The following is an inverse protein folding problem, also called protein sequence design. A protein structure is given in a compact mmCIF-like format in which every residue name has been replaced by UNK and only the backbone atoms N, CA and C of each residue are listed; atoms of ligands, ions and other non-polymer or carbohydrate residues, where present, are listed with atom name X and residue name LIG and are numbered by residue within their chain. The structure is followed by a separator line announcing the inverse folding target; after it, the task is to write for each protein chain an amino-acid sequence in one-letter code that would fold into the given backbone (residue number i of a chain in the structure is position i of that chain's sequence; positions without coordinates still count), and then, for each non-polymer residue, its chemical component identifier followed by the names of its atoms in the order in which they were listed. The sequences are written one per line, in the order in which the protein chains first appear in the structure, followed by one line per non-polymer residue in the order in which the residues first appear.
data_IF_033573569501
#
_entry.id   IF_033573569501
#
_cell.length_a   1.000
_cell.length_b   1.000
_cell.length_c   1.000
_cell.angle_alpha   90.00
_cell.angle_beta   90.00
_cell.angle_gamma   90.00
#
_symmetry.space_group_name_H-M   'P 1'
#
loop_
_entity.id
_entity.type
_entity.pdbx_description
1 polymer ?
#
# COMPACT_ATOMS: atom_id res chain seq x y z
N UNK A 1 -5.63 22.16 9.05
CA UNK A 1 -5.76 21.49 7.53
C UNK A 1 -5.10 20.60 7.15
N UNK A 2 -5.37 18.66 7.82
CA UNK A 2 -4.32 18.11 6.84
C UNK A 2 -4.00 17.96 5.52
N UNK A 3 -2.94 17.64 5.24
CA UNK A 3 -2.56 17.42 3.87
C UNK A 3 -3.01 16.31 3.43
N UNK A 4 -3.66 16.20 2.36
CA UNK A 4 -4.54 14.86 1.43
C UNK A 4 -3.55 14.23 0.94
N UNK A 5 -2.83 15.03 0.21
CA UNK A 5 -2.11 14.79 -0.87
C UNK A 5 -0.49 15.34 -1.49
N UNK A 6 -0.23 14.07 -1.49
CA UNK A 6 1.95 14.12 -1.65
C UNK A 6 1.78 15.29 -2.82
N UNK A 7 2.84 15.98 -3.02
CA UNK A 7 3.17 17.02 -3.70
C UNK A 7 4.19 16.22 -4.93
N UNK A 8 3.96 17.04 -6.07
CA UNK A 8 5.12 16.50 -7.22
C UNK A 8 6.57 16.95 -6.70
N UNK A 9 7.04 17.31 -6.00
CA UNK A 9 8.10 17.48 -5.56
C UNK A 9 8.70 16.27 -4.37
N UNK A 10 7.54 16.23 -3.53
CA UNK A 10 7.70 14.63 -2.66
C UNK A 10 8.35 13.66 -3.79
N UNK A 11 7.29 13.38 -4.80
CA UNK A 11 7.09 12.36 -5.29
C UNK A 11 7.85 11.96 -6.23
N UNK A 12 8.64 12.90 -6.82
CA UNK A 12 10.12 12.88 -7.58
C UNK A 12 11.03 12.76 -7.02
N UNK A 13 11.18 13.06 -5.73
CA UNK A 13 12.68 12.77 -4.83
C UNK A 13 12.07 11.46 -4.74
N UNK A 14 11.33 10.77 -4.06
CA UNK A 14 11.17 9.53 -3.75
C UNK A 14 11.53 8.41 -4.60
N UNK A 15 10.96 9.05 -5.84
CA UNK A 15 11.57 7.90 -7.30
C UNK A 15 13.03 8.29 -7.38
N UNK A 16 13.60 9.74 -7.31
CA UNK A 16 15.16 9.79 -7.69
C UNK A 16 16.21 8.93 -6.58
N UNK A 17 15.46 9.17 -5.29
CA UNK A 17 15.93 8.56 -4.33
C UNK A 17 16.33 6.93 -4.40
N UNK A 18 15.31 6.45 -5.05
CA UNK A 18 15.21 4.78 -5.24
C UNK A 18 15.97 4.54 -6.41
N UNK A 19 16.23 5.41 -7.65
CA UNK A 19 16.80 5.44 -8.98
C UNK A 19 18.65 5.60 -8.84
N UNK A 20 18.79 6.57 -7.67
CA UNK A 20 19.88 6.91 -6.82
C UNK A 20 20.88 5.81 -5.93
N UNK A 21 20.14 4.41 -5.62
CA UNK A 21 20.46 3.43 -5.03
C UNK A 21 19.39 2.03 -5.52
N UNK A 22 19.65 1.76 -6.62
CA UNK A 22 18.44 0.34 -7.33
C UNK A 22 19.24 -0.73 -6.67
N UNK A 23 20.85 -0.95 -6.08
CA UNK A 23 21.04 -2.05 -5.91
C UNK A 23 21.82 -1.87 -4.45
N UNK A 24 22.26 -3.26 -3.23
CA UNK A 24 23.05 -2.97 -2.40
C UNK A 24 24.45 -2.88 -2.73
N UNK A 25 24.70 -2.56 -3.49
CA UNK A 25 26.22 -2.83 -3.79
C UNK A 25 26.73 -1.55 -5.15
N UNK A 26 27.48 -0.80 -4.80
CA UNK A 26 27.26 0.76 -5.80
C UNK A 26 27.91 0.18 -7.17
N UNK A 27 28.91 -0.57 -7.19
CA UNK A 27 29.26 -0.82 -8.59
C UNK A 27 28.39 -1.38 -9.46
N UNK A 28 27.09 -2.34 -9.31
CA UNK A 28 26.13 -2.20 -10.31
C UNK A 28 25.09 -1.12 -9.34
N UNK A 29 24.99 0.26 -9.55
CA UNK A 29 24.19 1.09 -9.48
C UNK A 29 23.75 1.43 -10.79
N UNK A 30 24.60 1.36 -11.76
CA UNK A 30 24.61 2.31 -13.09
C UNK A 30 23.58 0.99 -13.86
N UNK A 31 24.19 -0.11 -13.61
CA UNK A 31 23.42 -1.34 -14.76
C UNK A 31 22.00 -1.61 -14.02
N UNK A 32 21.53 -1.76 -12.50
CA UNK A 32 20.41 -1.79 -12.53
C UNK A 32 19.68 -0.83 -12.70
N UNK A 33 20.33 0.76 -12.61
CA UNK A 33 19.13 2.02 -12.80
C UNK A 33 18.97 1.49 -14.34
N UNK A 34 19.51 1.12 -15.21
CA UNK A 34 19.57 1.12 -16.78
C UNK A 34 18.88 0.00 -17.29
N UNK A 35 18.29 -0.92 -16.54
CA UNK A 35 17.80 -2.50 -16.67
C UNK A 35 16.56 -2.38 -16.31
N UNK A 36 16.51 -1.18 -14.81
CA UNK A 36 15.10 -0.63 -14.62
C UNK A 36 14.50 -0.12 -15.59
N UNK A 37 15.25 1.18 -16.08
CA UNK A 37 15.19 2.50 -17.16
C UNK A 37 14.38 1.63 -18.38
N UNK A 38 15.35 0.69 -18.91
CA UNK A 38 15.12 0.30 -19.72
C UNK A 38 13.88 -0.82 -19.89
N UNK A 39 13.73 -1.22 -18.92
CA UNK A 39 12.00 -1.98 -18.99
C UNK A 39 11.13 -1.21 -18.78
N UNK A 40 11.62 -0.33 -18.43
CA UNK A 40 10.31 1.06 -17.96
C UNK A 40 10.10 1.22 -19.11
N UNK A 41 11.08 2.25 -19.89
CA UNK A 41 10.27 2.53 -21.45
C UNK A 41 10.10 1.41 -22.21
N UNK A 42 10.22 0.12 -22.11
CA UNK A 42 9.47 -0.89 -22.81
C UNK A 42 8.36 -1.24 -22.40
N UNK A 43 7.67 -1.52 -21.45
CA UNK A 43 6.73 -0.93 -20.53
C UNK A 43 5.77 -0.53 -21.50
N UNK A 44 6.26 1.12 -21.56
CA UNK A 44 5.27 1.86 -21.57
C UNK A 44 5.01 2.06 -22.96
N UNK A 45 6.22 1.44 -24.11
CA UNK A 45 5.82 1.99 -25.48
C UNK A 45 5.18 0.52 -25.80
N UNK A 46 5.39 -0.33 -25.45
CA UNK A 46 5.17 -1.42 -26.04
C UNK A 46 3.22 -2.33 -25.66
N UNK A 47 2.96 -1.09 -24.43
CA UNK A 47 2.11 -1.31 -23.67
C UNK A 47 1.51 -3.09 -22.62
N UNK A 48 3.22 -3.62 -22.81
CA UNK A 48 3.39 -4.83 -22.11
C UNK A 48 3.75 -5.16 -20.96
N UNK A 49 3.22 -5.92 -20.09
CA UNK A 49 3.99 -6.05 -18.36
C UNK A 49 5.39 -7.05 -18.85
N UNK A 50 6.65 -5.89 -18.20
CA UNK A 50 7.34 -6.26 -18.22
C UNK A 50 7.89 -6.32 -16.65
N UNK A 51 7.16 -6.65 -15.88
CA UNK A 51 7.95 -7.19 -14.30
C UNK A 51 8.26 -8.33 -14.40
N UNK A 52 7.11 -9.15 -14.88
CA UNK A 52 8.08 -10.66 -15.17
C UNK A 52 9.55 -10.53 -15.57
N UNK A 53 9.79 -10.25 -16.62
CA UNK A 53 11.31 -9.22 -17.52
C UNK A 53 12.24 -9.15 -16.51
N UNK A 54 11.61 -7.93 -16.51
CA UNK A 54 12.46 -6.99 -14.98
C UNK A 54 12.82 -8.09 -14.01
N UNK A 55 12.22 -9.55 -13.12
CA UNK A 55 12.45 -10.38 -11.91
C UNK A 55 13.19 -11.28 -12.83
N UNK A 56 13.28 -11.38 -14.09
CA UNK A 56 13.91 -12.59 -14.41
C UNK A 56 15.66 -11.76 -14.74
N UNK A 57 15.02 -10.43 -15.06
CA UNK A 57 17.20 -10.24 -15.89
C UNK A 57 17.93 -10.61 -14.98
N UNK A 58 18.98 -11.33 -15.91
CA UNK A 58 19.95 -11.95 -15.47
C UNK A 58 21.25 -10.85 -15.96
N UNK A 59 22.27 -10.46 -15.60
CA UNK A 59 23.67 -9.39 -15.57
C UNK A 59 24.57 -10.43 -15.72
N UNK A 60 25.50 -10.33 -17.33
CA UNK A 60 26.24 -11.71 -17.16
C UNK A 60 27.53 -11.05 -16.23
N UNK A 61 28.48 -12.14 -15.72
CA UNK A 61 29.72 -11.99 -14.82
C UNK A 61 30.74 -12.61 -15.71
N UNK A 62 31.99 -11.47 -15.66
CA UNK A 62 33.21 -12.11 -16.12
C UNK A 62 33.49 -13.92 -15.58
N UNK A 63 33.68 -14.95 -16.53
CA UNK A 63 33.85 -16.04 -16.09
C UNK A 63 32.22 -16.98 -16.32
N UNK A 64 31.24 -16.21 -17.09
CA UNK A 64 30.15 -16.82 -17.82
C UNK A 64 28.57 -17.33 -16.85
N UNK A 65 29.15 -17.16 -15.60
CA UNK A 65 28.02 -16.76 -14.42
C UNK A 65 27.11 -15.85 -14.70
N UNK A 66 26.31 -16.28 -14.98
CA UNK A 66 24.88 -14.76 -14.60
C UNK A 66 24.61 -14.41 -13.15
N UNK A 67 24.10 -13.05 -12.84
CA UNK A 67 24.00 -12.69 -11.85
C UNK A 67 22.22 -12.35 -11.63
N UNK A 68 21.59 -12.98 -10.57
CA UNK A 68 19.97 -12.30 -11.04
C UNK A 68 19.67 -11.20 -10.56
N UNK A 69 20.24 -9.93 -11.47
CA UNK A 69 20.53 -9.03 -11.03
C UNK A 69 19.26 -7.97 -10.86
N UNK A 70 17.98 -8.64 -11.28
CA UNK A 70 16.97 -8.50 -11.64
C UNK A 70 15.76 -8.73 -9.98
N UNK A 71 16.02 -9.44 -9.20
CA UNK A 71 15.67 -9.99 -8.31
C UNK A 71 16.29 -9.08 -7.16
N UNK A 72 17.99 -8.35 -7.31
CA UNK A 72 18.10 -7.81 -6.70
C UNK A 72 17.65 -6.71 -6.51
N UNK A 73 17.32 -6.09 -7.72
CA UNK A 73 16.87 -4.54 -7.45
C UNK A 73 15.12 -4.77 -6.96
N UNK A 74 14.95 -5.53 -7.70
CA UNK A 74 13.45 -5.82 -6.69
C UNK A 74 13.44 -5.56 -5.36
N UNK A 75 14.38 -6.33 -4.52
CA UNK A 75 15.21 -6.81 -3.15
C UNK A 75 15.26 -5.01 -3.06
N UNK A 76 16.27 -4.70 -3.42
CA UNK A 76 16.15 -2.80 -3.04
C UNK A 76 15.04 -1.54 -3.19
N UNK A 77 14.20 -2.27 -3.88
CA UNK A 77 12.65 -1.51 -4.08
C UNK A 77 11.51 -1.89 -2.93
N UNK A 78 11.74 -2.99 -2.54
CA UNK A 78 10.84 -3.25 -1.21
C UNK A 78 11.77 -3.14 0.07
N UNK A 79 12.90 -2.61 0.06
CA UNK A 79 13.61 -1.86 1.16
C UNK A 79 13.62 -0.35 1.57
N UNK A 80 13.34 0.00 0.02
CA UNK A 80 12.94 1.06 -0.19
C UNK A 80 11.38 1.74 0.46
N UNK A 81 10.63 0.82 -0.32
CA UNK A 81 9.23 1.38 -0.07
C UNK A 81 8.89 1.09 0.90
N UNK A 82 9.29 0.09 2.04
CA UNK A 82 9.09 -0.56 3.60
C UNK A 82 9.64 0.25 4.25
N UNK A 83 10.79 1.51 3.86
CA UNK A 83 11.01 2.41 4.68
C UNK A 83 10.13 3.80 4.41
N UNK A 84 10.00 3.86 3.57
CA UNK A 84 8.66 5.04 3.23
C UNK A 84 7.31 4.62 3.77
N UNK A 85 6.65 3.43 3.42
CA UNK A 85 5.83 3.04 4.62
C UNK A 85 5.96 3.17 6.15
N UNK A 86 7.00 2.84 6.63
CA UNK A 86 6.88 2.54 7.93
C UNK A 86 6.93 1.51 8.42
N UNK A 87 7.47 0.32 7.37
CA UNK A 87 7.18 -1.03 7.65
C UNK A 87 5.52 -1.73 7.61
N UNK A 88 4.63 -0.51 6.93
CA UNK A 88 3.05 -0.96 7.02
C UNK A 88 2.33 -1.45 5.75
N UNK A 89 1.32 -2.01 5.85
CA UNK A 89 0.67 -2.44 4.59
C UNK A 89 0.08 -0.78 3.87
N UNK A 90 0.18 -0.96 2.72
CA UNK A 90 -0.20 0.51 2.12
C UNK A 90 -1.98 0.56 2.39
N UNK A 91 -2.41 -0.21 2.07
CA UNK A 91 -3.76 -0.21 2.56
C UNK A 91 -4.49 -0.28 4.25
N UNK A 92 -4.38 -1.58 5.06
CA UNK A 92 -4.75 -1.96 5.80
C UNK A 92 -3.45 -1.36 7.16
N UNK A 93 -2.76 -0.89 6.98
CA UNK A 93 -1.71 -0.60 7.93
C UNK A 93 -1.04 -1.34 9.10
N UNK A 94 -1.53 -2.83 8.75
CA UNK A 94 -0.72 -4.00 9.73
C UNK A 94 0.67 -3.86 9.02
N UNK A 95 1.29 -4.25 10.57
CA UNK A 95 3.05 -4.50 10.72
C UNK A 95 3.49 -5.60 9.16
N UNK A 96 4.26 -4.93 8.22
CA UNK A 96 4.63 -6.18 7.70
C UNK A 96 5.89 -6.48 8.15
N UNK A 97 5.99 -7.95 8.60
CA UNK A 97 7.84 -8.56 9.16
C UNK A 97 8.72 -8.70 7.65
N UNK A 98 10.11 -8.40 7.96
CA UNK A 98 10.96 -8.64 7.37
C UNK A 98 11.16 -9.77 6.17
N UNK A 99 9.78 -9.98 6.27
CA UNK A 99 10.24 -11.00 5.51
C UNK A 99 9.41 -10.93 3.93
N UNK A 100 10.48 -11.62 2.89
CA UNK A 100 9.73 -11.18 1.28
C UNK A 100 8.20 -11.51 1.33
N UNK A 101 8.27 -12.95 1.64
CA UNK A 101 6.74 -13.01 1.79
C UNK A 101 5.55 -12.10 2.27
N UNK A 102 6.01 -12.04 2.82
CA UNK A 102 5.06 -11.08 3.83
C UNK A 102 5.04 -9.31 3.63
N UNK A 103 6.11 -8.86 2.60
CA UNK A 103 5.79 -7.73 1.72
C UNK A 103 5.71 -7.77 -0.04
N UNK A 104 4.68 -8.20 -0.57
CA UNK A 104 4.47 -8.43 -1.54
C UNK A 104 4.21 -6.89 -2.44
N UNK A 105 4.96 -6.84 -3.73
CA UNK A 105 4.89 -5.38 -4.44
C UNK A 105 3.84 -5.24 -4.73
N UNK A 106 2.81 -4.77 -4.63
CA UNK A 106 1.27 -4.45 -5.49
C UNK A 106 1.21 -3.34 -6.64
N UNK A 107 0.55 -3.82 -7.25
CA UNK A 107 0.42 -3.00 -8.30
C UNK A 107 -0.85 -2.16 -8.45
N UNK A 108 -0.80 -0.95 -7.86
CA UNK A 108 -1.70 -0.09 -7.53
C UNK A 108 -3.34 -0.03 -8.63
N UNK A 109 -2.47 0.34 -10.26
CA UNK A 109 -3.22 -0.24 -11.29
C UNK A 109 -2.86 -1.51 -11.81
N UNK A 110 -3.68 -2.25 -11.70
CA UNK A 110 -3.63 -3.68 -12.20
C UNK A 110 -2.53 -3.80 -13.31
N UNK A 111 -1.34 -4.87 -13.49
CA UNK A 111 -0.66 -5.67 -15.04
C UNK A 111 -1.31 -5.87 -15.18
N UNK A 112 -2.47 -6.53 -15.61
CA UNK A 112 -3.24 -7.17 -16.51
C UNK A 112 -4.11 -6.09 -17.72
N UNK A 113 -4.68 -4.95 -16.96
CA UNK A 113 -5.68 -4.07 -17.11
C UNK A 113 -4.54 -2.61 -17.68
N UNK A 114 -3.24 -2.11 -17.16
CA UNK A 114 -2.65 -1.32 -17.39
C UNK A 114 -1.03 -2.08 -17.31
N UNK A 115 -0.70 -2.97 -18.15
CA UNK A 115 0.66 -3.61 -18.57
C UNK A 115 1.53 -2.17 -18.88
N UNK A 116 1.62 -1.24 -19.55
CA UNK A 116 2.10 -0.06 -19.53
C UNK A 116 2.61 0.62 -18.51
N UNK A 117 2.11 0.09 -17.58
CA UNK A 117 2.29 1.12 -15.97
C UNK A 117 3.21 -0.06 -15.03
N UNK A 118 3.29 -1.54 -15.29
CA UNK A 118 3.76 -3.04 -14.37
C UNK A 118 5.26 -2.40 -14.01
N UNK A 119 6.05 -1.26 -14.49
CA UNK A 119 7.50 -0.78 -14.10
C UNK A 119 6.96 0.83 -13.55
N UNK A 120 6.07 1.53 -13.33
CA UNK A 120 5.73 2.76 -13.00
C UNK A 120 6.38 2.85 -11.49
N UNK A 121 7.01 3.75 -11.00
CA UNK A 121 7.48 3.75 -10.07
C UNK A 121 6.36 4.45 -9.05
N UNK A 122 5.70 4.98 -9.04
CA UNK A 122 4.20 5.46 -8.37
C UNK A 122 3.32 4.34 -8.33
N UNK A 123 3.38 3.28 -9.32
CA UNK A 123 2.23 2.17 -9.51
C UNK A 123 2.51 1.02 -8.58
N UNK A 124 3.86 1.12 -7.81
CA UNK A 124 3.95 0.55 -6.81
C UNK A 124 4.30 0.53 -5.07
N UNK A 125 3.46 -0.06 -4.61
CA UNK A 125 3.95 -0.17 -2.66
C UNK A 125 3.65 -1.23 -2.40
N UNK A 126 4.04 -1.53 -0.85
CA UNK A 126 3.86 -2.64 -0.21
C UNK A 126 2.72 -2.73 0.38
N UNK A 127 1.87 -4.11 0.38
CA UNK A 127 0.71 -4.65 1.18
C UNK A 127 1.13 -5.68 1.87
N UNK A 128 0.11 -6.26 2.88
CA UNK A 128 0.31 -7.54 3.37
C UNK A 128 -0.52 -8.42 2.53
N UNK A 129 -0.07 -9.82 2.52
CA UNK A 129 -0.70 -10.48 1.70
C UNK A 129 -2.24 -10.83 1.19
N UNK A 130 -2.85 -10.93 2.57
CA UNK A 130 -4.40 -10.60 2.44
C UNK A 130 -4.71 -9.08 1.26
N UNK A 131 -4.25 -8.48 2.07
CA UNK A 131 -4.48 -7.12 0.95
C UNK A 131 -4.50 -7.32 -0.17
N UNK A 132 -3.43 -8.23 -0.50
CA UNK A 132 -2.76 -8.10 -2.21
C UNK A 132 -3.74 -9.06 -2.95
N UNK A 133 -4.04 -10.34 -2.12
CA UNK A 133 -5.15 -11.33 -2.33
C UNK A 133 -6.54 -10.76 -2.75
N UNK A 134 -6.94 -10.22 -1.44
CA UNK A 134 -8.63 -9.47 -1.73
C UNK A 134 -8.88 -8.43 -2.76
N UNK A 135 -7.38 -7.26 -3.40
CA UNK A 135 -7.70 -6.53 -4.29
C UNK A 135 -7.34 -7.58 -5.69
N UNK A 136 -6.51 -7.84 -5.84
CA UNK A 136 -6.03 -8.93 -7.34
C UNK A 136 -5.89 -8.26 -8.15
N UNK A 137 -6.65 -8.14 -9.05
CA UNK A 137 -6.86 -7.40 -10.57
C UNK A 137 -7.74 -6.73 -10.84
N UNK A 138 -8.77 -6.06 -9.45
CA UNK A 138 -9.94 -5.57 -9.23
C UNK A 138 -9.33 -3.92 -9.68
N UNK A 139 -10.06 -3.45 -10.81
CA UNK A 139 -10.12 -1.65 -11.11
C UNK A 139 -10.82 -1.13 -10.37
N UNK A 140 -10.03 -0.28 -9.38
CA UNK A 140 -10.89 0.62 -8.81
C UNK A 140 -11.37 2.43 -9.02
N UNK A 141 -10.21 2.57 -10.13
CA UNK A 141 -10.62 3.85 -10.74
C UNK A 141 -11.31 3.89 -12.00
N UNK A 142 -11.62 5.03 -12.57
CA UNK A 142 -12.28 5.11 -14.08
C UNK A 142 -10.60 5.36 -14.91
N UNK A 143 -9.67 5.30 -14.91
CA UNK A 143 -8.57 5.51 -16.01
C UNK A 143 -8.47 4.56 -16.82
N UNK A 144 -8.67 5.71 -18.36
CA UNK A 144 -8.77 4.74 -19.74
C UNK A 144 -7.81 3.82 -19.63
N UNK A 145 -8.14 2.59 -20.14
CA UNK A 145 -7.17 1.46 -20.57
C UNK A 145 -5.95 1.98 -21.42
N UNK A 146 -6.18 2.96 -22.54
CA UNK A 146 -5.28 3.64 -23.45
C UNK A 146 -4.51 4.55 -22.72
N UNK A 147 -4.75 5.15 -21.69
CA UNK A 147 -3.82 5.87 -20.91
C UNK A 147 -2.43 5.81 -21.34
N UNK A 148 -1.64 6.94 -21.60
CA UNK A 148 -0.42 7.41 -21.87
C UNK A 148 0.74 7.18 -20.37
N UNK A 149 -0.09 8.43 -20.10
CA UNK A 149 0.43 8.83 -18.78
C UNK A 149 0.03 8.25 -17.60
N UNK A 150 0.06 8.09 -16.38
CA UNK A 150 0.32 7.79 -15.19
C UNK A 150 -0.50 8.72 -14.63
N UNK A 151 -1.53 8.58 -13.76
CA UNK A 151 -2.04 9.28 -12.70
C UNK A 151 -1.26 10.34 -12.35
N UNK A 152 -1.11 11.99 -12.01
CA UNK A 152 -0.92 12.41 -10.95
C UNK A 152 -1.70 13.10 -9.94
N UNK A 153 -2.65 12.68 -9.37
CA UNK A 153 -3.96 13.14 -9.24
C UNK A 153 -5.04 12.14 -9.27
N UNK A 154 -5.76 11.52 -8.24
CA UNK A 154 -6.83 11.03 -8.62
C UNK A 154 -7.94 11.27 -7.29
N UNK A 155 -9.37 11.01 -7.43
CA UNK A 155 -10.11 11.54 -6.71
C UNK A 155 -11.23 10.50 -6.60
N UNK A 156 -11.33 9.38 -7.08
CA UNK A 156 -12.30 8.34 -7.57
C UNK A 156 -12.02 7.12 -6.59
N UNK A 157 -10.49 7.06 -6.36
CA UNK A 157 -10.55 5.15 -5.73
C UNK A 157 -9.09 6.28 -4.87
N UNK A 158 -8.58 5.49 -3.29
CA UNK A 158 -7.77 5.80 -2.45
C UNK A 158 -6.24 5.36 -3.23
N UNK A 159 -5.54 6.04 -3.53
CA UNK A 159 -4.18 5.44 -4.01
C UNK A 159 -3.18 5.99 -3.06
N UNK A 160 -2.46 4.58 -2.71
CA UNK A 160 -1.75 4.73 -1.56
C UNK A 160 -0.57 5.56 -1.83
N UNK A 161 0.34 5.92 -3.09
CA UNK A 161 1.27 6.55 -3.23
C UNK A 161 0.86 8.20 -3.64
N UNK A 162 -0.15 8.08 -3.81
CA UNK A 162 -0.38 9.83 -4.54
C UNK A 162 -1.39 10.50 -2.81
N UNK A 163 -2.01 9.84 -2.26
CA UNK A 163 -3.20 10.48 -0.91
C UNK A 163 -1.67 10.03 0.09
N UNK A 164 -1.88 11.09 1.11
CA UNK A 164 -1.58 10.89 2.72
C UNK A 164 -2.84 10.32 2.93
N UNK A 165 -1.80 9.20 4.03
CA UNK A 165 -3.13 8.00 4.66
C UNK A 165 -4.21 8.68 5.37
N UNK A 166 -3.25 9.40 6.66
CA UNK A 166 -4.11 9.75 7.91
C UNK A 166 -5.44 11.26 7.01
N UNK A 167 -4.82 12.03 5.93
CA UNK A 167 -5.98 12.55 5.60
C UNK A 167 -7.22 12.16 4.59
N UNK A 168 -7.06 10.61 4.60
CA UNK A 168 -7.88 9.90 3.80
C UNK A 168 -8.64 9.18 4.96
N UNK A 169 -8.12 8.43 5.63
CA UNK A 169 -8.28 7.28 6.46
C UNK A 169 -8.04 7.25 7.86
N UNK A 170 -8.68 7.34 9.16
CA UNK A 170 -8.57 7.11 10.62
C UNK A 170 -8.79 5.75 10.79
N UNK A 171 -8.00 4.89 11.79
CA UNK A 171 -8.38 3.57 12.34
C UNK A 171 -7.67 3.29 13.72
N UNK A 172 -8.54 2.40 14.51
CA UNK A 172 -8.04 1.77 15.94
C UNK A 172 -8.10 0.33 15.43
N UNK A 173 -6.73 -0.12 16.34
CA UNK A 173 -6.80 -1.64 15.78
C UNK A 173 -6.47 -1.80 17.62
N UNK A 174 -7.30 -3.29 17.94
CA UNK A 174 -7.17 -3.87 19.23
C UNK A 174 -6.61 -5.32 19.02
N UNK A 175 -5.97 -5.75 19.96
CA UNK A 175 -5.35 -7.10 19.85
C UNK A 175 -4.83 -7.72 20.88
N UNK A 176 -5.96 -8.79 21.39
CA UNK A 176 -5.84 -9.54 22.96
C UNK A 176 -5.20 -11.24 21.98
N UNK A 177 -4.32 -11.89 23.28
CA UNK A 177 -4.46 -13.40 22.98
C UNK A 177 -5.66 -13.45 22.35
N UNK A 178 -7.09 -13.13 22.18
CA UNK A 178 -8.09 -13.92 21.91
C UNK A 178 -9.09 -12.99 21.16
N UNK A 179 -8.30 -12.17 20.68
CA UNK A 179 -9.48 -11.10 19.78
C UNK A 179 -8.94 -10.06 18.88
N UNK A 180 -8.98 -9.99 17.54
CA UNK A 180 -8.37 -8.79 16.89
C UNK A 180 -9.40 -7.72 15.97
N UNK A 181 -9.83 -6.73 16.61
CA UNK A 181 -10.48 -5.85 16.66
C UNK A 181 -9.72 -4.47 15.34
N UNK A 182 -10.20 -4.39 14.09
CA UNK A 182 -10.11 -3.51 13.14
C UNK A 182 -10.97 -2.39 12.83
N UNK A 183 -11.16 -1.20 13.21
CA UNK A 183 -12.06 -0.17 13.01
C UNK A 183 -11.26 0.50 11.98
N UNK A 184 -12.04 1.37 10.78
CA UNK A 184 -11.52 2.24 9.76
C UNK A 184 -12.59 3.14 9.69
N UNK A 185 -12.18 4.26 9.44
CA UNK A 185 -13.21 5.42 9.18
C UNK A 185 -12.77 5.99 7.94
N UNK A 186 -13.78 6.43 6.54
CA UNK A 186 -12.46 7.23 6.04
C UNK A 186 -13.43 8.40 5.86
N UNK A 187 -12.62 9.32 5.45
CA UNK A 187 -12.65 10.58 5.78
C UNK A 187 -12.96 11.73 4.61
N UNK A 188 -12.50 10.88 4.04
CA UNK A 188 -12.71 11.94 2.43
C UNK A 188 -13.44 10.54 1.34
N UNK A 189 -13.91 11.25 0.17
CA UNK A 189 -14.34 10.37 -0.98
C UNK A 189 -13.71 8.96 -1.27
N UNK A 190 -12.08 8.89 -1.52
CA UNK A 190 -11.06 8.00 -1.71
C UNK A 190 -11.22 7.32 -0.40
N UNK A 191 -11.14 7.59 1.00
CA UNK A 191 -10.77 6.82 1.87
C UNK A 191 -12.24 6.12 2.55
N UNK A 192 -13.11 6.86 1.89
CA UNK A 192 -14.46 6.06 2.03
C UNK A 192 -14.87 5.16 1.15
N UNK A 193 -13.91 4.88 -0.19
CA UNK A 193 -14.31 3.86 -1.11
C UNK A 193 -13.04 2.80 -0.61
N UNK A 194 -12.23 2.79 -0.25
CA UNK A 194 -11.28 2.38 0.69
C UNK A 194 -11.91 0.94 1.80
N UNK A 195 -12.26 2.36 2.53
CA UNK A 195 -13.12 1.31 3.80
C UNK A 195 -13.83 0.38 3.44
N UNK A 196 -14.84 0.95 2.46
CA UNK A 196 -16.40 0.10 1.88
C UNK A 196 -15.98 -1.55 1.43
N UNK A 197 -14.68 -1.17 0.08
CA UNK A 197 -14.63 -2.16 -1.03
C UNK A 197 -13.26 -2.86 -0.38
N UNK A 198 -12.93 -2.68 0.76
CA UNK A 198 -11.42 -3.48 0.93
C UNK A 198 -11.14 -3.45 2.18
N UNK A 199 -11.94 -2.54 3.68
CA UNK A 199 -10.85 -2.73 4.71
C UNK A 199 -11.87 -3.30 5.66
N UNK A 200 -13.47 -3.43 4.93
CA UNK A 200 -14.26 -4.11 5.58
C UNK A 200 -14.05 -5.59 5.71
N UNK A 201 -14.15 -5.88 4.01
CA UNK A 201 -13.59 -7.40 4.53
C UNK A 201 -12.05 -7.59 5.31
N UNK A 202 -11.41 -6.96 5.34
CA UNK A 202 -9.47 -7.30 5.73
C UNK A 202 -10.01 -6.89 7.14
N UNK A 203 -11.41 -5.86 8.39
CA UNK A 203 -11.09 -6.65 9.24
C UNK A 203 -12.35 -7.53 9.94
N UNK A 204 -12.95 -7.83 9.29
CA UNK A 204 -13.95 -9.35 9.15
C UNK A 204 -13.00 -10.06 9.18
N UNK A 205 -12.44 -10.52 8.40
CA UNK A 205 -11.54 -11.17 8.37
C UNK A 205 -10.67 -11.47 9.72
N UNK A 206 -10.02 -10.48 9.97
CA UNK A 206 -9.36 -10.18 11.52
C UNK A 206 -10.20 -10.77 12.77
N UNK A 207 -11.26 -10.34 12.82
CA UNK A 207 -12.60 -10.23 13.94
C UNK A 207 -12.80 -12.51 13.83
N UNK A 208 -12.49 -12.61 12.42
CA UNK A 208 -12.81 -14.08 12.60
C UNK A 208 -12.06 -14.85 13.16
N UNK A 209 -11.04 -14.50 13.15
CA UNK A 209 -9.91 -15.50 14.11
C UNK A 209 -9.78 -16.01 15.37
N UNK A 210 -11.57 -15.52 15.77
CA UNK A 210 -11.61 -15.84 17.40
C UNK A 210 -13.05 -16.10 17.43
N UNK A 211 -14.05 -17.07 17.13
CA UNK A 211 -15.57 -16.99 17.56
C UNK A 211 -15.67 -16.73 18.08
N UNK A 212 -16.19 -15.03 18.23
CA UNK A 212 -17.15 -14.45 18.57
C UNK A 212 -18.31 -13.57 18.13
N UNK A 213 -19.49 -14.61 18.02
CA UNK A 213 -20.33 -13.67 16.56
C UNK A 213 -20.83 -12.19 17.21
N UNK A 214 -21.25 -12.31 18.47
CA UNK A 214 -21.58 -11.07 19.07
C UNK A 214 -20.21 -9.96 18.75
N UNK A 215 -19.37 -9.96 18.99
CA UNK A 215 -17.82 -8.78 18.43
C UNK A 215 -18.01 -8.72 17.07
N UNK A 216 -18.06 -9.92 15.96
CA UNK A 216 -18.36 -9.55 14.74
C UNK A 216 -19.53 -9.08 14.07
N UNK A 217 -20.99 -8.79 14.87
CA UNK A 217 -21.64 -7.79 14.31
C UNK A 217 -21.70 -6.26 14.90
N UNK A 218 -21.17 -6.50 16.13
CA UNK A 218 -20.80 -5.21 16.51
C UNK A 218 -19.93 -4.37 15.27
N UNK A 219 -18.71 -5.05 15.01
CA UNK A 219 -17.26 -4.43 14.05
C UNK A 219 -18.46 -4.37 12.91
N UNK A 220 -19.26 -4.87 12.63
CA UNK A 220 -19.66 -5.18 11.06
C UNK A 220 -20.78 -3.78 11.27
N UNK A 221 -21.47 -3.29 12.14
CA UNK A 221 -21.98 -1.99 12.82
C UNK A 221 -21.35 -0.61 12.35
N UNK A 222 -20.77 -1.03 13.41
CA UNK A 222 -19.69 0.39 13.31
C UNK A 222 -18.95 0.16 12.18
N UNK A 223 -18.35 0.02 11.16
CA UNK A 223 -18.01 -0.25 9.65
C UNK A 223 -19.37 0.47 9.00
N UNK A 224 -20.37 -0.11 9.27
CA UNK A 224 -21.50 0.47 8.17
C UNK A 224 -22.09 2.04 8.48
N UNK A 225 -21.68 2.19 9.74
CA UNK A 225 -22.24 3.77 10.49
C UNK A 225 -20.63 4.76 9.99
N UNK A 226 -19.43 4.09 10.17
CA UNK A 226 -18.59 4.69 9.17
C UNK A 226 -18.53 5.08 7.95
N UNK A 227 -19.48 4.14 7.35
CA UNK A 227 -19.78 4.73 5.64
C UNK A 227 -20.62 5.42 5.62
N UNK A 228 -21.24 6.15 6.77
CA UNK A 228 -22.21 7.37 6.52
C UNK A 228 -22.13 8.15 6.45
N UNK A 229 -22.60 9.24 5.26
CA UNK A 229 -22.47 10.51 5.10
C UNK A 229 -22.59 11.44 6.01
N UNK A 230 -24.10 11.51 6.86
CA UNK A 230 -24.60 12.00 8.25
C UNK A 230 -23.08 12.39 9.41
N UNK A 231 -22.88 13.94 9.32
CA UNK A 231 -22.29 14.20 10.40
C UNK A 231 -22.89 13.53 11.87
N UNK A 232 -23.94 13.70 11.98
CA UNK A 232 -24.82 13.03 13.23
C UNK A 232 -24.22 11.48 14.00
N UNK A 233 -24.15 10.59 12.58
CA UNK A 233 -23.94 9.29 12.50
C UNK A 233 -22.57 9.45 12.64
N UNK A 234 -21.89 9.78 12.32
CA UNK A 234 -20.25 9.38 12.29
C UNK A 234 -19.38 10.32 13.54
N UNK A 235 -20.32 11.33 14.55
CA UNK A 235 -19.70 12.65 15.68
C UNK A 235 -19.70 11.08 16.87
N UNK A 236 -20.25 10.39 17.01
CA UNK A 236 -20.18 9.11 18.05
C UNK A 236 -19.29 8.28 17.60
N UNK A 237 -18.89 7.49 16.76
CA UNK A 237 -18.19 6.71 15.87
C UNK A 237 -16.68 7.91 15.96
N UNK A 238 -16.45 8.78 15.90
CA UNK A 238 -14.98 10.06 16.07
C UNK A 238 -14.88 9.81 17.44
N UNK A 239 -15.80 10.25 18.25
CA UNK A 239 -15.67 9.99 20.08
C UNK A 239 -14.84 8.86 20.20
N UNK A 240 -15.70 7.79 19.63
CA UNK A 240 -15.50 6.34 20.30
C UNK A 240 -13.63 5.98 19.80
N UNK A 241 -13.23 6.36 18.62
CA UNK A 241 -12.15 6.64 18.24
C UNK A 241 -11.16 7.18 19.01
N UNK A 242 -11.47 8.29 18.92
CA UNK A 242 -10.91 9.26 19.80
C UNK A 242 -10.35 8.72 21.58
N UNK A 243 -11.72 8.61 21.90
CA UNK A 243 -11.49 7.53 23.59
C UNK A 243 -10.70 6.42 23.56
N UNK A 244 -10.61 6.08 22.87
CA UNK A 244 -10.05 4.45 22.47
C UNK A 244 -8.25 5.02 22.17
N UNK A 245 -7.91 6.22 21.21
CA UNK A 245 -6.66 6.37 20.95
C UNK A 245 -6.19 6.96 22.59
N UNK A 246 -7.10 7.74 23.70
CA UNK A 246 -6.77 8.48 24.68
C UNK A 246 -6.42 6.94 25.84
N UNK A 247 -7.19 6.27 25.46
CA UNK A 247 -6.94 5.05 26.45
C UNK A 247 -5.65 4.56 26.29
N UNK A 248 -5.65 4.07 25.24
CA UNK A 248 -4.01 3.32 25.17
C UNK A 248 -3.04 4.08 25.46
N UNK A 249 -2.98 5.92 25.26
CA UNK A 249 -2.23 6.18 25.30
C UNK A 249 -2.02 6.80 27.03
N UNK A 250 -3.01 6.45 27.57
CA UNK A 250 -3.15 6.67 29.07
C UNK A 250 -2.57 5.35 29.58
N UNK A 251 -2.37 4.34 29.39
CA UNK A 251 -2.32 3.18 29.50
C UNK A 251 -0.21 2.84 29.46
N UNK A 252 -0.38 3.50 28.13
CA UNK A 252 1.36 3.36 27.78
C UNK A 252 2.00 4.49 28.24
N UNK A 253 1.75 5.57 29.15
CA UNK A 253 2.58 6.24 30.00
C UNK A 253 2.51 6.49 31.51
N UNK A 254 1.30 5.36 31.47
CA UNK A 254 1.53 4.58 33.09
C UNK A 254 2.38 3.30 33.08
N UNK A 255 2.61 3.04 31.89
CA UNK A 255 4.07 2.08 31.83
C UNK A 255 5.47 2.56 31.69
N UNK A 256 5.43 4.08 31.07
CA UNK A 256 6.72 4.19 30.80
C UNK A 256 7.51 4.77 33.01
N UNK A 257 8.53 3.94 33.77
CA UNK A 257 9.07 4.09 34.65
C UNK A 257 9.42 5.71 34.99
#
# INVERSE_FOLDING_TARGET
MMAMYRTAVELDAERDQFLSQPHSTKALWAEAKKAWEDEHRKATRLKKDRWPTLTDYKFPKKGGKKRPLGREIISMLRKHLAKLQGNRCCYCRRWLQNIAHARPVEHILSRKEYPQFSLHYWNMALCCRDCNQLKGKKKWGTLALTAVDYPTTVGDYFHPRLHIYDGHVRYVRLETNDTTIAIYHGLSAPGRQLCRDHLKTISQVDALIQNNPRVRTAVETLQLAGENVDPGATQKLNEFIDAMHQAVHRIAQKATP
#
